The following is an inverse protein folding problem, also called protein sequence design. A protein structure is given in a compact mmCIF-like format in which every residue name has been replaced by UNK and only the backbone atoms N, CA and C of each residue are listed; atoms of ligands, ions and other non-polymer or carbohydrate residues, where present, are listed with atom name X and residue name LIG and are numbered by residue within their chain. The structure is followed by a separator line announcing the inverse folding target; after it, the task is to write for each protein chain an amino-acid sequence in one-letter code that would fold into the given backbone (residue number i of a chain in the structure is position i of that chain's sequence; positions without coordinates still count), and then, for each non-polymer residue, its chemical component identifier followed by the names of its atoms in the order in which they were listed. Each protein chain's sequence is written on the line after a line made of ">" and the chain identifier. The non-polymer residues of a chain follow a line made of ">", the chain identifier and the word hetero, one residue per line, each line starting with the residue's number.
data_IF_786258022755
#
_entry.id   IF_786258022755
#
_cell.length_a   1.000
_cell.length_b   1.000
_cell.length_c   1.000
_cell.angle_alpha   90.00
_cell.angle_beta   90.00
_cell.angle_gamma   90.00
#
_symmetry.space_group_name_H-M   'P 1'
#
loop_
_entity.id
_entity.type
_entity.pdbx_description
1 polymer ?
#
# COMPACT_ATOMS: atom_id res chain seq x y z
N UNK A 1 -31.61 48.40 -10.78
CA UNK A 1 -31.27 47.29 -11.99
C UNK A 1 -29.91 47.32 -12.20
N UNK A 2 -29.08 46.11 -12.36
CA UNK A 2 -29.43 45.11 -11.44
C UNK A 2 -28.00 44.03 -10.76
N UNK A 3 -28.37 43.58 -9.22
CA UNK A 3 -27.08 42.92 -8.96
C UNK A 3 -27.22 41.43 -8.76
N UNK A 4 -27.80 41.31 -9.35
CA UNK A 4 -27.78 39.88 -9.83
C UNK A 4 -26.96 38.44 -10.25
N UNK A 5 -25.73 39.60 -11.26
CA UNK A 5 -25.24 38.97 -12.31
C UNK A 5 -23.75 38.51 -11.60
N UNK A 6 -22.73 39.25 -10.74
CA UNK A 6 -21.72 38.73 -10.30
C UNK A 6 -21.93 37.80 -9.71
N UNK A 7 -23.46 36.90 -8.90
CA UNK A 7 -23.51 35.52 -7.72
C UNK A 7 -24.03 34.69 -9.11
N UNK A 8 -24.25 34.55 -10.09
CA UNK A 8 -24.85 33.76 -10.85
C UNK A 8 -23.70 33.14 -11.32
N UNK A 9 -22.68 33.89 -11.90
CA UNK A 9 -21.38 33.52 -12.34
C UNK A 9 -20.41 32.89 -10.91
N UNK A 10 -20.29 33.05 -10.28
CA UNK A 10 -19.34 32.72 -8.74
C UNK A 10 -20.00 31.17 -8.77
N UNK A 11 -21.48 30.79 -9.00
CA UNK A 11 -22.03 29.58 -8.56
C UNK A 11 -21.51 28.72 -9.30
N UNK A 12 -21.72 29.00 -11.24
CA UNK A 12 -21.36 27.94 -11.86
C UNK A 12 -20.19 27.74 -12.14
N UNK A 13 -19.66 28.55 -11.53
CA UNK A 13 -17.39 28.31 -11.54
C UNK A 13 -17.59 27.51 -10.55
N UNK A 14 -18.23 27.45 -9.26
CA UNK A 14 -18.28 26.41 -8.06
C UNK A 14 -18.64 25.05 -8.48
N UNK A 15 -19.68 25.40 -9.62
CA UNK A 15 -19.89 23.84 -10.06
C UNK A 15 -19.70 23.53 -10.97
N UNK A 16 -18.95 23.70 -11.88
CA UNK A 16 -17.78 23.23 -12.86
C UNK A 16 -16.85 22.61 -12.49
N UNK A 17 -15.78 23.38 -11.25
CA UNK A 17 -14.50 23.22 -10.72
C UNK A 17 -15.07 22.19 -9.48
N UNK A 18 -16.45 21.91 -9.14
CA UNK A 18 -17.01 20.52 -8.25
C UNK A 18 -17.24 19.37 -9.40
N UNK A 19 -17.61 19.47 -10.07
CA UNK A 19 -17.73 18.21 -11.24
C UNK A 19 -16.54 17.68 -11.83
N UNK A 20 -15.34 19.00 -12.14
CA UNK A 20 -13.99 17.91 -12.67
C UNK A 20 -13.36 17.41 -11.25
N UNK A 21 -13.77 18.13 -10.55
CA UNK A 21 -12.61 17.26 -8.93
C UNK A 21 -13.47 15.79 -8.91
N UNK A 22 -14.78 15.49 -9.56
CA UNK A 22 -15.69 14.21 -9.49
C UNK A 22 -14.98 12.93 -10.48
N UNK A 23 -14.45 13.06 -11.27
CA UNK A 23 -14.13 12.59 -12.72
C UNK A 23 -12.58 12.30 -11.98
N UNK A 24 -11.77 12.73 -11.31
CA UNK A 24 -10.10 11.76 -11.14
C UNK A 24 -9.90 10.68 -10.30
N UNK A 25 -11.54 10.07 -9.17
CA UNK A 25 -11.21 8.79 -8.58
C UNK A 25 -12.64 7.71 -9.48
N UNK A 26 -11.81 6.69 -10.10
CA UNK A 26 -12.69 5.77 -10.67
C UNK A 26 -13.86 4.91 -9.65
N UNK A 27 -12.81 4.84 -8.41
CA UNK A 27 -13.31 4.21 -7.86
C UNK A 27 -14.48 5.15 -6.50
N UNK A 28 -14.41 6.54 -6.42
CA UNK A 28 -15.59 7.34 -5.49
C UNK A 28 -16.65 7.56 -6.57
N UNK A 29 -16.58 7.43 -7.67
CA UNK A 29 -17.68 7.53 -9.05
C UNK A 29 -18.32 6.52 -8.72
N UNK A 30 -18.22 4.90 -8.72
CA UNK A 30 -18.37 3.42 -8.60
C UNK A 30 -19.11 3.79 -7.16
N UNK A 31 -18.39 4.34 -6.21
CA UNK A 31 -19.38 4.41 -4.95
C UNK A 31 -20.48 5.05 -4.34
N UNK A 32 -20.36 5.95 -5.58
CA UNK A 32 -21.36 7.42 -5.51
C UNK A 32 -22.69 6.41 -6.15
N UNK A 33 -22.17 5.87 -7.29
CA UNK A 33 -23.24 5.10 -8.36
C UNK A 33 -23.92 3.94 -7.65
N UNK A 34 -22.98 3.10 -7.04
CA UNK A 34 -24.00 2.35 -5.68
C UNK A 34 -24.40 2.51 -4.75
N UNK A 35 -23.85 4.07 -4.26
CA UNK A 35 -24.63 4.21 -2.69
C UNK A 35 -26.32 4.88 -3.59
N UNK A 36 -26.27 5.82 -4.29
CA UNK A 36 -27.35 6.13 -5.35
C UNK A 36 -28.46 5.48 -5.75
N UNK A 37 -28.16 4.05 -6.47
CA UNK A 37 -28.41 2.82 -6.70
C UNK A 37 -28.95 1.94 -5.67
N UNK A 38 -28.43 2.16 -4.79
CA UNK A 38 -28.91 1.51 -3.45
C UNK A 38 -29.85 2.32 -2.49
N UNK A 39 -29.82 3.18 -2.34
CA UNK A 39 -30.87 4.51 -1.80
C UNK A 39 -32.09 4.46 -2.31
N UNK A 40 -32.32 4.33 -3.70
CA UNK A 40 -33.36 4.30 -4.77
C UNK A 40 -33.91 2.99 -4.50
N UNK A 41 -33.21 1.75 -4.07
CA UNK A 41 -33.80 0.30 -4.13
C UNK A 41 -34.68 0.69 -2.82
N UNK A 42 -33.73 0.96 -1.90
CA UNK A 42 -34.76 1.39 -0.52
C UNK A 42 -35.73 2.19 -0.68
N UNK A 43 -35.80 3.01 -0.99
CA UNK A 43 -36.95 4.07 -1.05
C UNK A 43 -38.19 3.30 -2.05
N UNK A 44 -38.07 2.55 -3.01
CA UNK A 44 -38.90 1.45 -3.82
C UNK A 44 -39.55 0.50 -2.74
N UNK A 45 -38.62 -0.27 -1.90
CA UNK A 45 -38.89 -1.07 -0.99
C UNK A 45 -39.35 -0.29 0.12
N UNK A 46 -39.84 0.42 0.63
CA UNK A 46 -40.37 1.63 1.74
C UNK A 46 -41.49 1.75 1.12
N UNK A 47 -41.71 2.23 0.43
CA UNK A 47 -43.11 2.38 -0.70
C UNK A 47 -43.82 1.00 -1.11
N UNK A 48 -43.40 0.29 -1.02
CA UNK A 48 -43.92 -1.13 -1.41
C UNK A 48 -44.45 -2.05 0.26
N UNK A 49 -43.62 -1.54 1.06
CA UNK A 49 -44.04 -1.55 2.57
C UNK A 49 -44.97 -1.61 2.74
N UNK A 50 -44.81 0.12 2.67
CA UNK A 50 -46.50 1.17 3.02
C UNK A 50 -47.69 0.68 2.64
N UNK A 51 -47.66 0.20 1.47
CA UNK A 51 -49.05 -0.54 0.38
C UNK A 51 -49.12 -1.85 0.36
N UNK A 52 -48.68 -2.51 1.71
CA UNK A 52 -49.03 -3.92 2.12
C UNK A 52 -48.71 -5.41 1.32
N UNK A 53 -48.52 -4.78 0.20
CA UNK A 53 -47.82 -5.85 -1.17
C UNK A 53 -47.31 -7.11 -0.25
N UNK A 54 -46.46 -6.87 0.38
CA UNK A 54 -45.73 -8.54 0.63
C UNK A 54 -44.85 -8.03 2.10
N UNK A 55 -44.89 -7.84 3.25
CA UNK A 55 -44.65 -8.00 4.24
C UNK A 55 -42.67 -8.40 4.19
N UNK A 56 -42.69 -9.09 3.46
CA UNK A 56 -41.41 -10.22 3.29
C UNK A 56 -40.04 -8.85 2.46
N UNK A 57 -40.97 -7.93 1.72
CA UNK A 57 -40.18 -7.00 0.40
C UNK A 57 -39.01 -6.25 1.92
N UNK A 58 -39.81 -5.36 3.11
CA UNK A 58 -38.42 -5.03 3.98
C UNK A 58 -37.44 -6.10 4.29
N UNK A 59 -37.44 -7.14 4.32
CA UNK A 59 -36.55 -8.05 4.93
C UNK A 59 -35.45 -8.33 4.04
N UNK A 60 -35.81 -8.43 2.65
CA UNK A 60 -34.71 -8.46 1.51
C UNK A 60 -34.12 -7.17 1.79
N UNK A 61 -34.40 -6.11 2.02
CA UNK A 61 -33.90 -4.59 1.71
C UNK A 61 -32.95 -4.56 2.95
N UNK A 62 -33.40 -4.99 4.42
CA UNK A 62 -32.57 -5.05 5.42
C UNK A 62 -31.43 -5.93 5.59
N UNK A 63 -31.73 -6.53 5.14
CA UNK A 63 -30.11 -7.94 4.49
C UNK A 63 -29.60 -7.57 3.53
N UNK A 64 -30.41 -6.62 2.48
CA UNK A 64 -29.14 -6.02 1.40
C UNK A 64 -28.31 -4.92 2.06
N UNK A 65 -28.96 -4.24 3.07
CA UNK A 65 -28.22 -3.07 3.72
C UNK A 65 -27.51 -3.24 5.04
N UNK A 66 -27.44 -4.53 5.17
CA UNK A 66 -27.02 -5.33 6.12
C UNK A 66 -25.09 -5.98 5.40
N UNK A 67 -25.56 -6.65 4.27
CA UNK A 67 -24.69 -7.30 3.15
C UNK A 67 -23.52 -5.68 2.74
N UNK A 68 -24.40 -4.52 2.46
CA UNK A 68 -23.90 -3.39 1.87
C UNK A 68 -23.05 -2.89 3.41
N UNK A 69 -23.71 -2.65 4.33
CA UNK A 69 -23.09 -1.71 5.40
C UNK A 69 -21.97 -2.82 5.94
N UNK A 70 -21.74 -4.28 6.08
CA UNK A 70 -20.46 -5.32 5.91
C UNK A 70 -19.83 -4.93 4.72
N UNK A 71 -20.20 -5.07 3.77
CA UNK A 71 -19.33 -4.47 2.59
C UNK A 71 -18.24 -3.38 2.28
N UNK A 72 -18.93 -1.97 3.15
CA UNK A 72 -18.34 -1.13 2.89
C UNK A 72 -17.68 -0.78 4.31
N UNK A 73 -18.25 -1.10 5.41
CA UNK A 73 -17.07 -1.30 6.87
C UNK A 73 -15.91 -2.28 6.76
N UNK A 74 -16.33 -2.98 6.12
CA UNK A 74 -14.90 -3.74 5.66
C UNK A 74 -13.79 -3.15 4.93
N UNK A 75 -14.97 -2.63 3.95
CA UNK A 75 -13.77 -1.76 3.03
C UNK A 75 -12.93 -0.48 3.35
N UNK A 76 -13.56 0.02 4.36
CA UNK A 76 -13.89 1.46 5.36
C UNK A 76 -13.02 1.49 6.14
N UNK A 77 -13.56 0.59 7.55
CA UNK A 77 -13.25 0.68 8.89
C UNK A 77 -11.93 -1.11 9.44
N UNK A 78 -11.74 -1.70 8.38
CA UNK A 78 -10.69 -2.69 8.75
C UNK A 78 -9.05 -2.26 8.32
N UNK A 79 -9.59 -1.60 6.81
CA UNK A 79 -8.24 -0.96 6.38
C UNK A 79 -7.04 -0.60 7.50
N UNK A 80 -6.74 0.11 8.31
CA UNK A 80 -6.13 0.54 8.66
C UNK A 80 -5.50 -0.15 9.84
N UNK A 81 -5.78 -0.82 10.71
CA UNK A 81 -5.35 -1.54 11.68
C UNK A 81 -4.51 -2.75 10.97
N UNK A 82 -5.90 -3.88 9.97
CA UNK A 82 -5.10 -4.24 9.08
C UNK A 82 -3.87 -4.19 8.07
N UNK A 83 -4.04 -3.29 7.29
CA UNK A 83 -3.07 -3.31 6.95
C UNK A 83 -1.62 -2.83 7.72
N UNK A 84 -1.69 -2.07 8.73
CA UNK A 84 -0.53 -1.72 9.65
C UNK A 84 -0.41 -3.02 10.00
N UNK A 85 -0.93 -3.86 11.07
CA UNK A 85 -1.13 -5.29 10.83
C UNK A 85 -0.38 -5.76 9.88
N UNK A 86 -0.78 -5.69 8.60
CA UNK A 86 -0.34 -6.56 7.56
C UNK A 86 0.68 -6.39 7.17
N UNK A 87 1.57 -4.96 7.20
CA UNK A 87 2.84 -4.50 7.07
C UNK A 87 3.83 -4.92 8.31
N UNK A 88 3.14 -5.31 9.35
CA UNK A 88 3.66 -5.91 10.47
C UNK A 88 4.01 -7.21 10.70
N UNK A 89 2.78 -8.18 9.57
CA UNK A 89 2.94 -9.53 9.41
C UNK A 89 3.43 -9.86 7.76
N UNK A 90 3.30 -8.38 6.60
CA UNK A 90 4.52 -8.68 5.97
C UNK A 90 6.25 -8.73 5.90
N UNK A 91 6.46 -7.39 7.27
CA UNK A 91 8.13 -7.61 7.38
C UNK A 91 8.44 -9.11 8.46
N UNK A 92 6.92 -9.34 9.27
CA UNK A 92 7.50 -10.50 9.74
C UNK A 92 7.23 -11.54 9.29
N UNK A 93 6.85 -11.82 8.25
CA UNK A 93 6.22 -12.97 7.21
C UNK A 93 6.38 -12.87 6.26
N UNK A 94 6.32 -11.82 5.23
CA UNK A 94 6.41 -11.83 3.85
C UNK A 94 7.76 -11.81 2.87
N UNK A 95 8.38 -12.60 3.38
CA UNK A 95 8.87 -13.47 2.41
C UNK A 95 8.85 -14.97 1.91
N UNK A 96 7.45 -15.34 2.69
CA UNK A 96 7.42 -16.93 2.41
C UNK A 96 6.28 -17.31 1.58
N UNK A 97 6.59 -17.40 0.17
CA UNK A 97 5.19 -18.32 -0.63
C UNK A 97 5.43 -17.34 -1.56
N UNK A 98 5.73 -17.60 -2.65
CA UNK A 98 5.87 -17.12 -3.88
C UNK A 98 5.99 -18.82 -4.33
N UNK A 99 5.51 -19.34 -5.23
CA UNK A 99 5.74 -21.05 -5.29
C UNK A 99 6.82 -20.97 -6.67
N UNK A 100 8.09 -22.48 -6.48
CA UNK A 100 8.49 -22.98 -7.76
C UNK A 100 10.03 -23.14 -7.75
N UNK A 101 10.70 -22.56 -6.91
CA UNK A 101 12.28 -23.17 -6.93
C UNK A 101 13.37 -23.01 -5.92
N UNK A 102 12.51 -22.35 -5.03
CA UNK A 102 13.30 -21.84 -3.74
C UNK A 102 13.26 -23.10 -2.43
N UNK A 103 12.50 -23.58 -2.51
CA UNK A 103 12.16 -24.53 -1.57
C UNK A 103 13.63 -25.44 -0.94
N UNK A 104 14.36 -25.89 -1.37
CA UNK A 104 15.51 -26.49 -0.80
C UNK A 104 16.38 -25.18 -0.27
N UNK A 105 16.35 -23.86 -0.85
CA UNK A 105 17.15 -23.17 0.22
C UNK A 105 16.47 -22.55 1.36
N UNK A 106 15.15 -22.07 1.25
CA UNK A 106 14.28 -21.65 2.00
C UNK A 106 13.91 -23.52 3.46
N UNK A 107 14.60 -24.29 3.39
CA UNK A 107 14.34 -25.75 3.87
C UNK A 107 15.81 -25.70 4.57
N UNK A 108 17.18 -25.10 3.96
CA UNK A 108 18.37 -25.00 4.61
C UNK A 108 17.88 -23.54 5.88
N UNK A 109 17.55 -22.29 5.72
CA UNK A 109 16.79 -21.67 6.33
C UNK A 109 16.28 -21.91 7.66
N UNK A 110 15.44 -22.79 7.47
CA UNK A 110 14.21 -23.39 8.44
C UNK A 110 14.76 -24.40 9.24
N UNK A 111 15.80 -25.12 8.66
CA UNK A 111 16.52 -25.65 9.54
C UNK A 111 17.97 -25.20 10.54
N UNK A 112 17.81 -23.93 10.39
CA UNK A 112 18.88 -22.99 11.16
C UNK A 112 19.97 -22.84 10.19
N UNK A 113 20.15 -23.28 9.03
CA UNK A 113 21.54 -23.29 8.12
C UNK A 113 21.66 -21.73 7.51
N UNK A 114 21.85 -20.91 8.02
CA UNK A 114 21.78 -19.76 7.61
C UNK A 114 22.49 -18.90 6.57
N UNK A 115 23.79 -19.33 7.24
CA UNK A 115 24.77 -18.80 6.43
C UNK A 115 24.47 -19.62 4.77
N UNK A 116 24.06 -21.24 5.28
CA UNK A 116 24.85 -21.80 3.32
C UNK A 116 23.36 -21.34 2.92
N UNK A 117 22.30 -21.01 3.45
CA UNK A 117 21.00 -20.28 3.14
C UNK A 117 21.55 -19.14 2.35
N UNK A 118 22.00 -18.00 2.50
CA UNK A 118 22.43 -16.58 1.92
C UNK A 118 23.46 -17.19 1.15
N UNK A 119 24.58 -17.81 1.02
CA UNK A 119 24.98 -18.05 -0.21
C UNK A 119 24.56 -19.03 -0.86
N UNK A 120 24.05 -19.92 -0.99
CA UNK A 120 22.92 -20.66 -1.84
C UNK A 120 21.90 -19.41 -2.67
N UNK A 121 21.44 -18.12 -1.98
CA UNK A 121 20.85 -16.97 -2.85
C UNK A 121 22.30 -16.13 -3.52
N UNK A 122 22.78 -16.16 -2.97
CA UNK A 122 24.05 -15.04 -3.75
C UNK A 122 24.29 -16.29 -5.01
N UNK A 123 24.70 -17.10 -4.82
CA UNK A 123 24.77 -18.42 -6.10
C UNK A 123 23.90 -17.93 -7.42
N UNK A 124 22.13 -18.30 -6.78
CA UNK A 124 21.13 -17.90 -7.83
C UNK A 124 21.10 -16.68 -7.98
N UNK A 125 22.01 -15.49 -7.33
CA UNK A 125 21.22 -13.88 -7.95
C UNK A 125 22.30 -14.15 -9.21
N UNK A 126 23.46 -15.10 -9.30
CA UNK A 126 24.17 -14.73 -10.57
C UNK A 126 23.16 -14.57 -11.77
N UNK A 127 22.11 -15.70 -11.21
CA UNK A 127 21.47 -15.63 -13.08
C UNK A 127 20.00 -14.61 -13.03
N UNK A 128 20.32 -13.54 -14.08
CA UNK A 128 19.89 -12.68 -14.61
C UNK A 128 18.45 -12.86 -14.16
N UNK A 129 17.45 -13.45 -14.68
CA UNK A 129 15.93 -13.72 -14.82
C UNK A 129 15.93 -13.59 -12.81
N UNK A 130 16.76 -14.57 -11.98
CA UNK A 130 16.05 -14.69 -10.47
C UNK A 130 16.98 -13.44 -9.88
N UNK A 131 18.18 -12.77 -10.31
CA UNK A 131 18.51 -12.15 -9.70
C UNK A 131 18.52 -11.17 -8.57
N UNK A 132 17.16 -10.43 -9.30
CA UNK A 132 16.11 -9.33 -7.77
C UNK A 132 16.14 -10.20 -6.77
N UNK A 133 15.31 -11.40 -6.81
CA UNK A 133 14.44 -11.74 -5.99
C UNK A 133 14.92 -13.01 -5.18
N UNK A 134 16.54 -13.39 -5.74
CA UNK A 134 17.37 -13.98 -4.93
C UNK A 134 18.19 -12.91 -4.18
N UNK A 135 18.64 -11.79 -4.05
CA UNK A 135 19.45 -10.99 -3.40
C UNK A 135 18.56 -10.05 -2.75
N UNK A 136 17.27 -9.69 -2.73
CA UNK A 136 16.22 -9.53 -1.68
C UNK A 136 16.15 -10.32 -0.69
N UNK A 137 15.59 -11.81 -1.00
CA UNK A 137 15.88 -12.80 0.32
C UNK A 137 17.14 -13.24 0.92
N UNK A 138 18.13 -13.01 0.52
CA UNK A 138 19.61 -12.96 0.76
C UNK A 138 19.42 -11.61 1.69
N UNK A 139 19.13 -10.25 1.31
CA UNK A 139 19.55 -9.02 2.07
C UNK A 139 18.48 -9.27 2.94
N UNK A 140 17.26 -9.92 3.56
CA UNK A 140 16.57 -9.83 4.57
C UNK A 140 17.42 -11.23 5.49
N UNK A 141 17.75 -12.42 4.79
CA UNK A 141 18.22 -13.26 5.85
C UNK A 141 19.79 -12.82 6.72
N UNK A 142 20.41 -11.55 5.80
CA UNK A 142 21.78 -10.60 6.31
C UNK A 142 20.94 -9.98 7.26
N UNK A 143 19.83 -8.90 7.14
CA UNK A 143 19.75 -8.09 8.00
C UNK A 143 18.95 -8.75 8.93
N UNK A 144 18.33 -9.51 9.19
CA UNK A 144 17.32 -10.33 10.08
C UNK A 144 18.43 -11.47 11.29
N UNK A 145 18.07 -12.67 10.33
CA UNK A 145 18.75 -13.48 11.74
C UNK A 145 20.14 -13.86 11.53
N UNK A 146 21.17 -13.19 10.20
CA UNK A 146 22.39 -13.07 10.42
C UNK A 146 22.67 -11.73 10.90
N UNK A 147 22.17 -11.00 11.32
CA UNK A 147 22.60 -9.98 12.22
C UNK A 147 23.64 -8.74 11.16
N UNK A 148 23.59 -8.33 9.90
CA UNK A 148 24.37 -7.99 9.27
C UNK A 148 23.66 -7.35 7.61
N UNK A 149 22.80 -6.10 8.73
CA UNK A 149 22.20 -5.08 7.80
C UNK A 149 22.89 -4.01 7.24
N UNK A 150 24.10 -4.53 7.22
CA UNK A 150 24.91 -3.61 6.59
C UNK A 150 25.73 -3.82 5.19
N UNK A 151 25.80 -5.23 5.17
CA UNK A 151 26.01 -6.29 4.24
C UNK A 151 24.64 -6.07 3.29
N UNK A 152 23.68 -6.44 3.90
CA UNK A 152 22.19 -6.09 3.34
C UNK A 152 22.08 -5.15 2.31
N UNK A 153 22.56 -4.29 2.89
CA UNK A 153 22.48 -2.64 2.44
C UNK A 153 23.26 -2.39 1.18
N UNK A 154 24.50 -2.61 1.26
CA UNK A 154 25.55 -2.88 0.31
C UNK A 154 25.00 -3.32 -0.80
N UNK A 155 24.49 -4.94 -0.73
CA UNK A 155 24.06 -5.75 -2.03
C UNK A 155 23.05 -5.08 -2.63
N UNK A 156 21.76 -4.40 -2.34
CA UNK A 156 20.83 -3.77 -2.69
C UNK A 156 21.29 -2.85 -3.19
N UNK A 157 22.53 -1.82 -2.83
CA UNK A 157 22.79 -0.87 -3.50
C UNK A 157 23.81 -1.52 -4.85
N UNK A 158 24.43 -2.69 -4.77
CA UNK A 158 24.97 -2.58 -5.64
C UNK A 158 24.20 -3.48 -6.95
N UNK A 159 23.21 -3.74 -6.10
CA UNK A 159 22.17 -4.57 -7.30
C UNK A 159 21.50 -3.64 -8.23
N UNK A 160 21.20 -2.03 -7.53
CA UNK A 160 20.81 -0.72 -8.67
C UNK A 160 22.04 -0.48 -9.36
N UNK A 161 22.97 -0.66 -8.94
CA UNK A 161 24.16 0.01 -9.78
C UNK A 161 25.04 -0.99 -10.69
N UNK A 162 24.70 -2.02 -10.93
CA UNK A 162 25.26 -3.25 -11.48
C UNK A 162 24.30 -3.17 -12.87
N UNK A 163 22.54 -2.42 -13.26
CA UNK A 163 22.58 -2.26 -14.05
C UNK A 163 20.93 -1.80 -14.01
N UNK A 164 20.34 -1.20 -15.38
CA UNK A 164 19.22 -0.64 -14.56
C UNK A 164 18.04 -1.90 -14.48
N UNK A 165 17.26 -1.30 -13.06
CA UNK A 165 16.36 -2.64 -12.81
C UNK A 165 14.76 -2.31 -13.84
N UNK A 166 14.02 -2.73 -13.97
CA UNK A 166 12.30 -2.71 -14.11
C UNK A 166 11.87 -2.05 -13.39
N UNK A 167 11.26 -1.18 -13.19
CA UNK A 167 10.31 0.15 -12.36
C UNK A 167 9.78 -0.55 -11.40
N UNK A 168 9.38 -2.14 -11.37
CA UNK A 168 8.31 -2.54 -10.09
C UNK A 168 9.55 -3.18 -9.34
N UNK A 169 10.83 -3.72 -9.84
CA UNK A 169 11.96 -4.13 -9.14
C UNK A 169 12.45 -3.09 -8.36
N UNK A 170 12.75 -1.82 -8.90
CA UNK A 170 13.85 -0.94 -8.77
C UNK A 170 12.62 -0.20 -7.55
N UNK A 171 11.32 -0.23 -7.56
CA UNK A 171 10.77 -0.35 -6.67
C UNK A 171 10.50 -0.94 -4.90
N UNK A 172 10.42 -2.48 -5.83
CA UNK A 172 11.27 -3.20 -4.48
C UNK A 172 11.80 -3.30 -3.65
N UNK A 173 13.12 -2.81 -4.76
CA UNK A 173 14.79 -2.94 -3.34
C UNK A 173 14.71 -1.54 -3.05
N UNK A 174 14.19 -0.34 -3.38
CA UNK A 174 14.04 0.66 -2.85
C UNK A 174 13.03 0.57 -1.55
N UNK A 175 11.99 -0.23 -1.50
CA UNK A 175 11.16 -0.25 -0.30
C UNK A 175 11.95 -1.13 0.54
N UNK A 176 13.06 -2.09 0.32
CA UNK A 176 13.84 -2.66 1.17
C UNK A 176 15.00 -2.40 2.16
N UNK A 177 15.43 -0.87 1.32
CA UNK A 177 16.75 -0.14 1.22
C UNK A 177 15.76 0.34 2.67
N UNK A 178 14.93 1.20 2.47
CA UNK A 178 13.93 2.12 3.38
C UNK A 178 13.55 0.98 4.78
N UNK A 179 13.07 0.17 4.60
CA UNK A 179 12.87 -0.68 5.75
C UNK A 179 14.30 -1.23 6.49
N UNK A 180 15.27 -1.21 5.89
CA UNK A 180 16.72 -1.87 6.32
C UNK A 180 17.43 -0.57 6.98
N UNK A 181 17.42 0.93 6.50
CA UNK A 181 17.72 2.20 6.77
C UNK A 181 16.98 2.40 8.29
N UNK A 182 15.66 2.42 8.50
CA UNK A 182 15.06 2.93 9.39
C UNK A 182 15.38 1.43 10.39
N UNK A 183 14.50 0.36 10.06
CA UNK A 183 14.74 -0.61 11.22
C UNK A 183 15.77 -1.11 12.04
N UNK A 184 16.98 -1.47 10.79
CA UNK A 184 18.05 -2.10 11.09
C UNK A 184 19.22 -1.30 11.36
N UNK A 185 19.31 -0.48 10.51
CA UNK A 185 20.71 0.64 10.00
C UNK A 185 20.31 1.57 11.22
N UNK A 186 19.03 1.74 12.20
CA UNK A 186 18.88 2.87 12.61
C UNK A 186 19.75 4.56 12.02
N UNK A 187 19.24 4.19 10.88
CA UNK A 187 19.89 5.77 9.69
C UNK A 187 18.17 6.27 9.64
N UNK A 188 17.93 7.45 10.04
CA UNK A 188 16.12 7.55 9.28
C UNK A 188 16.85 8.57 8.33
N UNK A 189 18.10 9.20 7.79
CA UNK A 189 18.47 10.11 7.25
C UNK A 189 18.05 9.52 5.90
N UNK A 190 19.03 8.13 6.07
CA UNK A 190 19.05 7.25 4.35
C UNK A 190 17.69 6.80 4.08
N UNK A 191 16.87 6.61 5.18
CA UNK A 191 15.53 6.34 5.17
C UNK A 191 14.60 7.43 4.19
N UNK A 192 14.78 8.21 4.58
CA UNK A 192 14.13 9.52 4.33
C UNK A 192 14.84 9.35 2.54
N UNK A 193 15.91 10.24 2.42
CA UNK A 193 16.57 9.77 0.98
C UNK A 193 15.81 8.99 0.36
N UNK A 194 15.93 7.56 0.35
CA UNK A 194 15.16 6.44 -0.68
C UNK A 194 13.76 6.58 -0.33
N UNK A 195 13.21 7.02 0.53
CA UNK A 195 11.90 7.10 0.39
C UNK A 195 11.34 8.64 -1.06
N UNK A 196 12.27 9.57 -0.33
CA UNK A 196 12.30 10.48 -1.83
C UNK A 196 12.53 10.41 -2.95
N UNK A 197 13.52 9.41 -3.09
CA UNK A 197 13.71 9.23 -4.36
C UNK A 197 12.89 8.26 -4.90
N UNK A 198 12.12 7.80 -4.28
CA UNK A 198 10.83 6.84 -4.54
C UNK A 198 10.15 7.41 -5.40
N UNK A 199 9.39 8.54 -4.59
CA UNK A 199 8.13 9.55 -4.47
C UNK A 199 8.67 10.26 -5.82
N UNK A 200 10.01 10.86 -6.05
CA UNK A 200 10.63 11.84 -7.29
C UNK A 200 10.57 11.35 -8.01
N UNK A 201 10.74 9.73 -8.16
CA UNK A 201 10.99 8.68 -9.71
C UNK A 201 9.58 8.06 -9.86
N UNK A 202 8.54 7.69 -8.94
CA UNK A 202 7.30 7.10 -8.87
C UNK A 202 5.85 7.75 -8.49
N UNK A 203 5.62 9.31 -8.83
CA UNK A 203 4.74 10.11 -8.42
C UNK A 203 3.68 9.26 -8.51
N UNK A 204 3.05 8.55 -9.56
CA UNK A 204 1.62 8.14 -9.94
C UNK A 204 1.66 6.46 -9.26
N UNK A 205 2.31 5.86 -8.78
CA UNK A 205 2.20 4.72 -8.08
C UNK A 205 1.50 4.33 -7.25
N UNK A 206 0.88 3.35 -6.92
CA UNK A 206 -0.40 2.75 -5.94
C UNK A 206 0.63 2.63 -5.04
N UNK A 207 0.49 3.47 -4.17
CA UNK A 207 1.59 3.99 -2.91
C UNK A 207 1.93 5.27 -2.65
N UNK A 208 2.08 5.73 -3.80
CA UNK A 208 2.94 7.45 -3.57
C UNK A 208 2.43 8.30 -2.40
N UNK A 209 1.40 8.04 -2.07
CA UNK A 209 0.26 9.02 -1.23
C UNK A 209 0.85 8.28 0.46
N UNK A 210 0.97 6.96 0.20
CA UNK A 210 1.47 5.99 2.16
C UNK A 210 3.10 6.70 1.93
N UNK A 211 3.79 7.02 0.50
CA UNK A 211 5.77 6.71 1.03
C UNK A 211 5.36 8.49 1.70
N UNK A 212 4.32 9.41 0.63
CA UNK A 212 4.64 10.89 1.04
C UNK A 212 4.06 10.83 2.72
N UNK A 213 3.26 10.09 3.25
CA UNK A 213 2.38 10.17 4.88
C UNK A 213 4.05 9.29 5.36
N UNK A 214 4.43 8.56 5.18
CA UNK A 214 5.63 7.62 5.44
C UNK A 214 6.89 8.59 6.32
N UNK A 215 7.25 9.40 5.01
CA UNK A 215 7.84 10.72 4.83
C UNK A 215 7.91 11.56 6.43
N UNK A 216 6.52 12.40 6.13
CA UNK A 216 6.08 12.78 6.45
C UNK A 216 6.39 12.38 8.40
N UNK A 217 6.07 11.11 8.77
CA UNK A 217 5.92 10.79 9.92
C UNK A 217 7.32 11.18 10.22
N UNK A 218 8.98 10.50 9.44
CA UNK A 218 9.74 10.23 9.63
C UNK A 218 10.38 11.55 9.49
N UNK A 219 10.28 11.93 9.07
CA UNK A 219 10.56 13.89 9.49
C UNK A 219 10.06 14.50 10.85
N UNK A 220 8.83 14.51 11.15
CA UNK A 220 8.07 14.69 11.96
C UNK A 220 9.17 14.05 13.67
N UNK A 221 9.26 12.52 13.51
CA UNK A 221 10.11 11.93 14.59
C UNK A 221 11.55 12.65 14.85
N UNK A 222 12.16 12.61 13.47
CA UNK A 222 13.49 13.29 13.75
C UNK A 222 13.53 15.12 14.23
N UNK A 223 12.84 15.58 13.58
CA UNK A 223 12.60 16.95 13.45
C UNK A 223 11.45 17.94 14.59
N UNK A 224 10.83 17.33 14.80
CA UNK A 224 9.57 17.65 16.04
C UNK A 224 9.85 17.19 17.48
N UNK A 225 10.98 16.39 17.95
CA UNK A 225 11.32 16.37 19.32
C UNK A 225 12.46 17.67 19.52
N UNK A 226 11.67 18.42 21.06
CA UNK A 226 12.68 19.50 21.07
C UNK A 226 14.06 19.04 21.86
N UNK A 227 15.36 19.70 21.45
CA UNK A 227 16.41 18.88 22.37
C UNK A 227 16.33 19.65 23.47
N UNK A 228 16.05 18.35 24.01
CA UNK A 228 16.18 18.56 25.63
C UNK A 228 17.56 18.75 26.23
#
# INVERSE_FOLDING_TARGET
>A
MSLLSPLRSAIKRSAADRADRWTEEPLGLVRLVVGTIALAWTLIAVLLALTGADPRALQLVGALWAIYGLTVGFLSGILEPVIDGFFHLVSNVGIVRVGGGYSTIETLAARGHLQAAADAYAERARNKPQRVDATLRRAALLSGPLNQPETAAIELDNLRVSGPLPPRDDFRVGLALVELYEQDLKDPGRAMAELRRLIDRYPTAQGARRLRVALAGLKAERFGKPRT
#
